data_IF_194466226557
#
_entry.id   IF_194466226557
#
_cell.length_a   1.000
_cell.length_b   1.000
_cell.length_c   1.000
_cell.angle_alpha   90.00
_cell.angle_beta   90.00
_cell.angle_gamma   90.00
#
_symmetry.space_group_name_H-M   'P 1'
#
loop_
_entity.id
_entity.type
_entity.pdbx_description
1 polymer ?
#
# COMPACT_ATOMS: atom_id res chain seq x y z
N UNK A 1 7.70 -0.13 -3.60
CA UNK A 1 8.26 -1.13 -2.81
C UNK A 1 8.20 -0.96 -1.14
N UNK A 2 8.43 0.20 -0.49
CA UNK A 2 8.38 0.30 0.68
C UNK A 2 7.26 -0.12 1.35
N UNK A 3 5.82 0.40 0.77
CA UNK A 3 4.91 -0.58 1.92
C UNK A 3 4.54 -1.88 1.32
N UNK A 4 5.48 -2.67 0.59
CA UNK A 4 5.03 -3.99 0.24
C UNK A 4 6.15 -4.35 1.84
N UNK A 5 7.20 -3.92 1.75
CA UNK A 5 8.01 -4.36 2.73
C UNK A 5 7.32 -3.94 4.03
N UNK A 6 6.40 -2.96 4.42
CA UNK A 6 6.17 -2.47 5.63
C UNK A 6 4.48 -3.85 5.59
N UNK A 7 3.93 -4.27 4.50
CA UNK A 7 3.36 -5.32 4.66
C UNK A 7 3.45 -6.11 4.67
N UNK A 8 4.80 -6.84 4.80
CA UNK A 8 5.42 -8.36 5.33
C UNK A 8 6.30 -8.27 6.58
N UNK A 9 6.36 -6.80 7.28
CA UNK A 9 6.35 -6.42 8.46
C UNK A 9 5.77 -6.45 9.32
N UNK A 10 4.35 -6.87 8.86
CA UNK A 10 2.73 -6.66 9.92
C UNK A 10 2.45 -5.34 9.83
N UNK A 11 3.60 -4.41 9.32
CA UNK A 11 2.86 -2.53 9.81
C UNK A 11 2.21 -2.37 9.15
N UNK A 12 0.80 -2.69 9.03
CA UNK A 12 0.04 -2.40 8.14
C UNK A 12 -0.93 -1.28 8.02
N UNK A 13 -0.95 -0.38 9.07
CA UNK A 13 -1.44 1.12 9.10
C UNK A 13 -0.25 2.13 8.43
N UNK A 14 0.60 1.62 8.20
CA UNK A 14 1.61 2.50 7.43
C UNK A 14 2.39 2.25 6.18
N UNK A 15 1.77 0.58 5.55
CA UNK A 15 1.60 0.19 4.50
C UNK A 15 0.32 0.83 3.91
N UNK A 16 -0.54 0.84 4.75
CA UNK A 16 -2.04 1.55 3.71
C UNK A 16 -1.70 3.16 4.07
N UNK A 17 -0.77 3.57 4.64
CA UNK A 17 -0.29 5.13 4.41
C UNK A 17 0.59 5.71 3.52
N UNK A 18 1.72 4.81 3.14
CA UNK A 18 2.31 4.71 2.14
C UNK A 18 1.27 4.43 0.18
N UNK A 19 0.86 3.16 0.48
CA UNK A 19 -0.25 2.94 -0.67
C UNK A 19 -1.41 4.22 -1.09
N UNK A 20 -2.02 4.23 -0.01
CA UNK A 20 -2.57 5.98 -0.14
C UNK A 20 -1.87 7.05 -0.70
N UNK A 21 -0.79 7.46 -0.40
CA UNK A 21 0.38 8.41 -0.89
C UNK A 21 0.63 7.95 -2.24
N UNK A 22 1.00 6.76 -2.75
CA UNK A 22 1.37 6.13 -3.79
C UNK A 22 0.18 6.35 -5.41
N UNK A 23 -0.85 6.23 -4.53
CA UNK A 23 -2.46 6.71 -5.81
C UNK A 23 -2.36 8.01 -5.77
N UNK A 24 -2.19 8.99 -4.54
CA UNK A 24 -2.49 10.42 -4.56
C UNK A 24 -0.98 10.78 -5.68
N UNK A 25 -0.01 10.25 -5.77
CA UNK A 25 0.77 10.57 -6.72
C UNK A 25 0.29 10.01 -8.54
N UNK A 26 0.02 9.00 -8.40
CA UNK A 26 -0.44 8.41 -9.35
C UNK A 26 -1.37 7.33 -8.96
N UNK A 27 -2.65 7.52 -9.37
CA UNK A 27 -3.91 6.91 -9.76
C UNK A 27 -3.65 5.34 -10.54
N UNK A 28 -2.71 5.04 -11.65
CA UNK A 28 -2.89 3.78 -12.08
C UNK A 28 -1.78 2.88 -11.83
N UNK A 29 -0.88 3.42 -10.46
CA UNK A 29 -0.21 2.43 -9.56
C UNK A 29 -0.78 0.58 -9.08
N UNK A 30 -0.82 -0.30 -10.08
CA UNK A 30 -1.66 -1.23 -9.78
C UNK A 30 -1.17 -1.91 -8.74
N UNK A 31 0.26 -2.21 -7.93
CA UNK A 31 0.62 -2.86 -7.10
C UNK A 31 -0.01 -1.87 -5.56
N UNK A 32 -0.17 -0.74 -5.75
CA UNK A 32 -0.46 -0.05 -5.26
C UNK A 32 -2.06 -0.37 -4.38
N UNK A 33 -3.24 -0.37 -5.21
CA UNK A 33 -4.36 -0.49 -5.07
C UNK A 33 -4.46 -1.77 -4.79
N UNK A 34 -4.02 -3.27 -5.40
CA UNK A 34 -4.05 -4.36 -4.59
C UNK A 34 -3.44 -4.56 -3.10
N UNK A 35 -2.08 -4.18 -3.43
CA UNK A 35 -1.87 -3.96 -1.41
C UNK A 35 -3.14 -2.95 -0.59
N UNK A 36 -3.49 -2.56 -1.25
CA UNK A 36 -4.35 -1.83 0.07
C UNK A 36 -5.90 -2.76 0.13
N UNK A 37 -6.87 -3.51 -1.03
CA UNK A 37 -7.28 -4.34 -1.01
C UNK A 37 -7.16 -4.96 0.06
N UNK A 38 -5.82 -6.10 -0.18
CA UNK A 38 -5.33 -6.70 0.71
C UNK A 38 -5.15 -6.65 2.66
N UNK A 39 -4.44 -5.24 2.37
CA UNK A 39 -4.86 -4.80 3.67
C UNK A 39 -6.03 -4.37 4.20
N UNK A 40 -7.52 -4.24 4.02
CA UNK A 40 -8.26 -3.63 4.05
C UNK A 40 -9.03 -5.23 4.11
N UNK A 41 -8.81 -5.86 4.32
CA UNK A 41 -9.76 -7.39 4.65
C UNK A 41 -8.89 -8.23 5.13
#
# INVERSE_FOLDING_TARGET
NLALCLKALERKEEAKFYCQKALSLNPSLDFAKKALEELTR
#
